data_IF_372474027246
#
_entry.id   IF_372474027246
#
_cell.length_a   1.000
_cell.length_b   1.000
_cell.length_c   1.000
_cell.angle_alpha   90.00
_cell.angle_beta   90.00
_cell.angle_gamma   90.00
#
_symmetry.space_group_name_H-M   'P 1'
#
loop_
_entity.id
_entity.type
_entity.pdbx_description
1 polymer ?
#
# COMPACT_ATOMS: atom_id res chain seq x y z
N UNK A 1 15.25 15.50 17.37
CA UNK A 1 13.52 15.55 17.43
C UNK A 1 13.03 14.53 16.56
N UNK A 2 11.77 14.69 15.95
CA UNK A 2 11.13 14.07 15.79
C UNK A 2 11.71 13.29 14.28
N UNK A 3 12.19 13.75 13.16
CA UNK A 3 12.94 13.10 12.02
C UNK A 3 14.04 12.00 12.56
N UNK A 4 14.88 12.41 13.69
CA UNK A 4 15.80 11.66 13.98
C UNK A 4 15.34 10.38 14.59
N UNK A 5 14.14 10.44 15.57
CA UNK A 5 13.21 9.26 15.83
C UNK A 5 12.67 8.70 14.57
N UNK A 6 12.25 8.71 13.66
CA UNK A 6 11.76 7.94 12.58
C UNK A 6 13.09 7.75 11.77
N UNK A 7 13.58 8.04 11.66
CA UNK A 7 14.84 7.43 11.58
C UNK A 7 15.35 5.96 11.71
N UNK A 8 15.74 6.58 13.35
CA UNK A 8 15.82 5.18 14.53
C UNK A 8 15.39 3.95 13.63
N UNK A 9 13.78 4.33 14.45
CA UNK A 9 12.54 3.25 13.97
C UNK A 9 12.84 2.51 12.63
N UNK A 10 13.16 3.57 11.51
CA UNK A 10 13.08 2.78 10.17
C UNK A 10 14.41 1.50 10.40
N UNK A 11 15.50 2.22 11.02
CA UNK A 11 16.64 1.40 11.06
C UNK A 11 16.65 0.27 11.81
N UNK A 12 16.01 0.37 13.16
CA UNK A 12 15.59 -0.57 14.22
C UNK A 12 14.76 -1.73 13.12
N UNK A 13 13.67 -1.45 12.53
CA UNK A 13 12.79 -2.11 11.41
C UNK A 13 13.63 -2.81 10.91
N UNK A 14 14.54 -2.29 9.84
CA UNK A 14 15.06 -2.99 8.95
C UNK A 14 16.24 -3.82 9.34
N UNK A 15 16.76 -3.13 10.45
CA UNK A 15 17.95 -4.50 11.12
C UNK A 15 17.05 -6.10 11.97
N UNK A 16 15.86 -5.70 12.70
CA UNK A 16 15.45 -6.44 12.75
C UNK A 16 15.02 -7.55 11.80
N UNK A 17 14.25 -6.93 10.91
CA UNK A 17 13.52 -7.87 9.94
C UNK A 17 14.36 -8.27 9.09
N UNK A 18 15.38 -8.07 8.88
CA UNK A 18 16.82 -8.23 7.74
C UNK A 18 16.29 -8.07 6.27
N UNK A 19 15.13 -6.49 6.15
CA UNK A 19 14.65 -6.21 5.10
C UNK A 19 15.56 -4.73 4.71
N UNK A 20 16.74 -4.77 3.81
CA UNK A 20 17.75 -3.53 3.80
C UNK A 20 16.03 -2.57 2.91
N UNK A 21 16.43 -1.14 3.36
CA UNK A 21 15.58 -0.36 2.17
C UNK A 21 16.80 -0.23 0.46
N UNK A 22 15.54 -0.45 -0.11
CA UNK A 22 16.46 -0.58 -1.53
C UNK A 22 16.10 1.03 -2.32
N UNK A 23 15.49 2.02 -1.31
CA UNK A 23 15.06 3.64 -1.50
C UNK A 23 14.07 4.11 -1.09
N UNK A 24 13.85 5.06 -0.83
CA UNK A 24 13.11 6.12 -0.21
C UNK A 24 12.80 7.07 -0.34
N UNK A 25 12.06 8.11 0.61
CA UNK A 25 11.62 9.29 0.16
C UNK A 25 11.69 10.30 1.45
N UNK A 26 11.60 11.46 1.93
CA UNK A 26 11.57 12.19 2.80
C UNK A 26 10.75 13.31 2.69
N UNK A 27 10.48 13.89 3.18
CA UNK A 27 9.87 15.14 3.64
C UNK A 27 10.44 15.92 4.79
N UNK A 28 11.18 17.06 4.85
CA UNK A 28 11.72 17.96 5.94
C UNK A 28 10.50 18.25 6.49
N UNK A 29 10.55 18.76 7.11
CA UNK A 29 9.42 20.29 7.93
C UNK A 29 9.74 21.51 6.99
N UNK A 30 8.41 22.09 6.81
CA UNK A 30 8.30 23.14 6.22
C UNK A 30 7.12 23.43 6.48
N UNK A 31 6.83 25.29 6.53
CA UNK A 31 6.32 25.80 6.61
C UNK A 31 5.79 26.90 5.50
N UNK A 32 4.32 26.58 5.11
CA UNK A 32 3.69 27.73 3.62
C UNK A 32 2.44 28.25 4.52
N UNK A 33 2.76 29.40 4.43
CA UNK A 33 1.85 30.22 5.11
C UNK A 33 1.34 29.67 6.45
N UNK A 34 -0.09 28.96 6.91
CA UNK A 34 -0.44 28.36 7.57
C UNK A 34 -0.51 27.07 7.71
N UNK A 35 -0.02 26.36 6.55
CA UNK A 35 0.43 24.52 6.52
C UNK A 35 1.80 24.03 6.65
N UNK A 36 1.59 23.07 8.08
CA UNK A 36 2.82 22.84 7.93
C UNK A 36 3.21 21.25 7.62
N UNK A 37 4.03 21.41 7.32
CA UNK A 37 4.58 19.49 6.34
C UNK A 37 4.85 18.78 7.55
N UNK A 38 3.97 17.83 8.02
CA UNK A 38 4.31 16.52 9.09
C UNK A 38 5.84 16.00 8.35
N UNK A 39 6.50 15.61 9.31
CA UNK A 39 8.05 15.05 9.00
C UNK A 39 7.25 13.62 8.47
N UNK A 40 7.80 13.11 7.27
CA UNK A 40 7.14 11.98 6.63
C UNK A 40 8.89 11.25 5.90
N UNK A 41 8.77 10.38 6.67
CA UNK A 41 9.91 9.35 5.90
C UNK A 41 9.02 8.06 5.27
N UNK A 42 9.60 7.43 4.02
CA UNK A 42 8.95 6.90 3.42
C UNK A 42 10.38 5.63 2.84
N UNK A 43 10.09 4.64 3.05
CA UNK A 43 11.05 3.17 2.77
C UNK A 43 10.23 2.39 2.51
N UNK A 44 11.60 1.99 1.05
CA UNK A 44 11.22 0.80 0.10
C UNK A 44 11.84 -0.22 0.45
N UNK A 45 11.37 -1.24 0.17
CA UNK A 45 11.83 -2.58 0.19
C UNK A 45 11.21 -3.34 -1.10
N UNK A 46 11.95 -4.52 -1.49
CA UNK A 46 11.39 -5.16 -2.49
C UNK A 46 11.91 -6.49 -2.07
N UNK A 47 10.91 -7.68 -2.18
CA UNK A 47 11.02 -9.17 -2.62
C UNK A 47 10.16 -9.68 -3.69
N UNK A 48 10.20 -10.91 -3.76
CA UNK A 48 9.81 -11.89 -5.06
C UNK A 48 9.08 -13.24 -4.52
N UNK A 49 7.66 -12.85 -4.96
CA UNK A 49 7.15 -14.20 -4.48
C UNK A 49 6.60 -14.77 -5.69
N UNK A 50 5.83 -15.94 -5.29
CA UNK A 50 5.01 -16.64 -6.63
C UNK A 50 3.60 -16.21 -6.50
N UNK A 51 3.20 -15.70 -7.90
CA UNK A 51 1.84 -15.34 -7.90
C UNK A 51 0.93 -15.90 -7.54
N UNK A 52 0.81 -16.90 -7.18
CA UNK A 52 -0.12 -17.91 -6.19
C UNK A 52 -0.49 -17.45 -4.75
N UNK A 53 0.86 -17.45 -3.95
CA UNK A 53 0.55 -16.99 -2.93
C UNK A 53 0.44 -15.36 -2.88
N UNK A 54 0.19 -14.42 -3.87
CA UNK A 54 -0.35 -13.16 -4.19
C UNK A 54 -1.86 -13.00 -3.16
N UNK A 55 -2.17 -12.45 -2.22
CA UNK A 55 -3.35 -12.57 -1.32
C UNK A 55 -3.81 -10.92 -1.22
N UNK A 56 -4.78 -10.69 -1.97
CA UNK A 56 -5.56 -9.19 -2.16
C UNK A 56 -6.02 -8.81 -0.61
N UNK A 57 -5.84 -7.55 -0.42
CA UNK A 57 -6.81 -6.89 1.19
C UNK A 57 -8.13 -7.47 1.55
N UNK A 58 -9.32 -7.33 0.40
CA UNK A 58 -10.48 -7.36 0.07
C UNK A 58 -10.92 -8.91 0.69
N UNK A 59 -12.12 -8.87 1.44
CA UNK A 59 -12.78 -9.32 2.02
C UNK A 59 -13.50 -10.68 0.50
N UNK A 60 -13.46 -11.95 0.57
CA UNK A 60 -13.39 -12.86 -0.50
C UNK A 60 -14.86 -13.53 -0.29
N UNK A 61 -15.32 -14.03 0.79
CA UNK A 61 -16.69 -14.64 1.09
C UNK A 61 -17.74 -14.45 2.11
N UNK A 62 -18.77 -14.38 2.71
CA UNK A 62 -19.32 -13.89 3.92
C UNK A 62 -19.29 -15.35 4.52
N UNK A 63 -19.25 -15.49 5.48
CA UNK A 63 -19.23 -16.67 6.85
C UNK A 63 -18.06 -16.62 7.15
N UNK A 64 -16.71 -16.45 6.46
CA UNK A 64 -15.69 -16.77 6.96
C UNK A 64 -15.36 -16.09 8.52
N UNK A 65 -14.19 -16.08 9.06
CA UNK A 65 -13.70 -15.28 10.38
C UNK A 65 -12.84 -14.18 9.85
N UNK A 66 -13.22 -13.31 10.97
CA UNK A 66 -12.35 -12.43 10.85
C UNK A 66 -10.86 -12.31 11.88
N UNK A 67 -9.87 -12.54 11.91
CA UNK A 67 -9.20 -12.29 12.82
C UNK A 67 -8.09 -11.36 13.04
N UNK A 68 -7.86 -10.42 14.60
CA UNK A 68 -6.31 -10.37 14.04
C UNK A 68 -5.68 -11.06 14.81
N UNK A 69 -3.95 -10.66 13.85
CA UNK A 69 -3.25 -10.69 14.80
C UNK A 69 -2.42 -10.03 14.80
N UNK A 70 -2.03 -9.63 16.34
CA UNK A 70 -1.28 -8.79 17.09
C UNK A 70 -0.12 -8.65 16.97
N UNK A 71 1.06 -7.79 17.17
CA UNK A 71 2.43 -7.68 18.08
C UNK A 71 1.75 -6.64 18.69
N UNK A 72 2.79 -6.93 20.05
CA UNK A 72 3.08 -6.38 21.58
C UNK A 72 3.84 -5.41 21.12
N UNK A 73 3.94 -4.39 21.98
CA UNK A 73 4.52 -3.19 21.97
C UNK A 73 5.47 -2.66 23.49
N UNK A 74 6.45 -2.55 23.74
CA UNK A 74 7.33 -2.56 24.55
C UNK A 74 6.77 -1.08 25.24
N UNK A 75 7.33 -0.91 26.56
CA UNK A 75 7.05 0.70 26.93
C UNK A 75 7.20 1.97 26.39
N UNK A 76 8.39 1.90 25.25
CA UNK A 76 8.60 2.98 24.77
C UNK A 76 8.22 2.55 23.03
N UNK A 77 6.70 2.09 23.37
CA UNK A 77 5.96 1.98 21.60
C UNK A 77 6.74 1.29 20.63
N UNK A 78 7.91 0.37 20.80
CA UNK A 78 8.01 -0.06 19.79
C UNK A 78 7.92 -1.80 19.60
N UNK A 79 7.48 -1.84 18.38
CA UNK A 79 7.06 -4.06 18.45
C UNK A 79 7.99 -4.70 18.46
N UNK A 80 7.37 -6.00 19.24
CA UNK A 80 7.90 -6.72 19.36
C UNK A 80 8.66 -7.51 18.03
N UNK A 81 9.79 -7.24 17.56
CA UNK A 81 9.76 -7.81 16.16
C UNK A 81 10.28 -9.18 16.12
N UNK A 82 10.07 -10.27 17.26
CA UNK A 82 10.66 -11.05 17.10
C UNK A 82 9.31 -12.13 17.49
N UNK A 83 7.81 -10.97 17.46
CA UNK A 83 6.95 -12.00 17.77
C UNK A 83 5.93 -11.20 16.36
N UNK A 84 6.49 -10.74 15.81
CA UNK A 84 6.12 -10.11 14.39
C UNK A 84 6.57 -11.00 13.52
N UNK A 85 8.29 -11.66 13.70
CA UNK A 85 8.41 -12.13 12.79
C UNK A 85 7.57 -13.81 12.84
N UNK A 86 7.81 -14.15 13.93
CA UNK A 86 6.88 -15.57 14.28
C UNK A 86 5.53 -15.74 13.57
N UNK A 87 4.80 -14.56 13.62
CA UNK A 87 3.29 -14.55 13.47
C UNK A 87 3.55 -14.21 11.93
N UNK A 88 4.17 -13.41 11.18
CA UNK A 88 4.66 -12.96 9.63
C UNK A 88 4.96 -14.83 9.06
N UNK A 89 5.45 -15.26 9.48
CA UNK A 89 6.24 -17.05 8.99
C UNK A 89 5.19 -17.93 9.28
N UNK A 90 4.05 -17.67 10.21
CA UNK A 90 2.66 -18.44 10.47
C UNK A 90 1.99 -17.86 9.12
N UNK A 91 1.75 -16.90 9.21
CA UNK A 91 1.03 -15.98 7.72
C UNK A 91 1.09 -16.65 6.65
N UNK A 92 2.66 -16.63 6.51
CA UNK A 92 3.25 -17.23 5.09
C UNK A 92 3.16 -18.87 4.81
N UNK A 93 3.07 -19.59 5.88
CA UNK A 93 2.85 -20.96 6.03
C UNK A 93 1.33 -21.11 5.75
N UNK A 94 0.31 -20.86 5.86
CA UNK A 94 -1.26 -20.96 6.12
C UNK A 94 -1.51 -19.91 4.71
N UNK A 95 -0.83 -19.38 4.17
CA UNK A 95 -1.36 -18.69 2.86
C UNK A 95 -0.92 -18.95 1.45
N UNK A 96 0.69 -19.85 1.91
CA UNK A 96 1.42 -20.56 0.71
C UNK A 96 0.18 -22.15 0.64
N UNK A 97 -0.42 -22.64 2.01
CA UNK A 97 -1.46 -23.65 2.01
C UNK A 97 -2.46 -23.28 1.71
N UNK A 98 -3.14 -21.90 1.17
CA UNK A 98 -4.27 -21.76 0.62
C UNK A 98 -5.75 -21.61 1.23
N UNK A 99 -4.91 -21.09 2.33
CA UNK A 99 -5.67 -20.70 3.87
C UNK A 99 -6.27 -19.76 4.33
N UNK A 100 -5.67 -18.77 3.93
CA UNK A 100 -5.81 -17.36 3.79
C UNK A 100 -6.66 -16.75 2.51
N UNK A 101 -7.83 -16.33 3.18
CA UNK A 101 -8.39 -15.87 1.83
C UNK A 101 -8.40 -13.83 1.29
N UNK A 102 -8.02 -13.65 2.66
CA UNK A 102 -7.34 -11.67 2.06
C UNK A 102 -6.64 -11.11 3.61
N UNK A 103 -5.98 -10.61 3.80
CA UNK A 103 -5.34 -10.25 4.56
C UNK A 103 -4.82 -8.40 4.55
N UNK A 104 -4.95 -7.64 5.46
CA UNK A 104 -4.25 -6.67 5.61
C UNK A 104 -3.62 -5.82 7.06
N UNK A 105 -2.69 -5.44 6.69
CA UNK A 105 -2.24 -4.11 7.71
C UNK A 105 -2.84 -3.37 8.43
N UNK A 106 -2.65 -3.46 9.57
CA UNK A 106 -3.61 -2.30 10.85
C UNK A 106 -2.42 -1.07 10.49
N UNK A 107 -2.82 0.02 10.23
CA UNK A 107 -2.08 1.19 10.49
C UNK A 107 -2.66 2.44 11.45
N UNK A 108 -2.06 3.33 10.97
CA UNK A 108 -2.72 4.29 12.02
C UNK A 108 -4.30 4.31 12.28
N UNK A 109 -5.40 4.19 11.51
CA UNK A 109 -7.11 4.05 11.73
C UNK A 109 -7.15 2.76 12.37
N UNK A 110 -6.34 2.33 13.35
CA UNK A 110 -6.57 0.52 13.93
C UNK A 110 -7.42 -0.11 12.56
N UNK A 111 -8.31 -0.62 13.80
CA UNK A 111 -8.89 -2.04 13.17
C UNK A 111 -9.90 -1.10 11.94
N UNK A 112 -10.66 -0.66 12.54
CA UNK A 112 -11.95 0.51 11.94
C UNK A 112 -11.63 0.26 10.21
N UNK A 113 -10.23 1.33 10.22
CA UNK A 113 -9.78 1.44 8.67
C UNK A 113 -9.70 0.64 7.81
N UNK A 114 -8.71 -0.81 8.67
CA UNK A 114 -8.54 -1.95 7.88
C UNK A 114 -9.38 -2.74 7.44
N UNK A 115 -10.50 -2.82 7.87
CA UNK A 115 -11.82 -4.00 8.01
C UNK A 115 -12.36 -3.28 7.04
N UNK A 116 -12.99 -1.44 7.33
CA UNK A 116 -13.23 -0.75 6.22
C UNK A 116 -12.86 -0.68 5.06
N UNK A 117 -11.76 -0.93 4.24
CA UNK A 117 -10.93 -0.86 3.50
C UNK A 117 -10.94 -2.81 2.81
N UNK A 118 -10.92 -4.15 3.71
CA UNK A 118 -11.08 -5.33 3.32
C UNK A 118 -12.92 -5.26 2.76
N UNK A 119 -14.12 -4.35 3.28
CA UNK A 119 -15.40 -4.50 2.90
C UNK A 119 -15.04 -3.57 1.44
N UNK A 120 -14.62 -2.36 1.96
CA UNK A 120 -15.34 -2.26 0.55
C UNK A 120 -14.51 -2.34 -0.88
N UNK A 121 -13.58 -3.00 -1.01
CA UNK A 121 -13.39 -4.01 -2.40
C UNK A 121 -14.09 -4.89 -2.93
N UNK A 122 -15.09 -5.70 -2.31
CA UNK A 122 -15.99 -6.43 -3.14
C UNK A 122 -16.99 -6.73 -2.05
N UNK A 123 -17.68 -4.97 -1.71
CA UNK A 123 -18.59 -5.30 -1.09
C UNK A 123 -19.77 -6.01 -0.06
N UNK A 124 -18.41 -6.77 0.75
CA UNK A 124 -18.26 -7.30 1.62
C UNK A 124 -18.57 -6.86 3.00
N UNK A 125 -19.41 -7.06 3.71
CA UNK A 125 -19.33 -6.37 5.05
C UNK A 125 -18.65 -7.48 6.48
N UNK A 126 -18.80 -6.84 7.52
CA UNK A 126 -17.98 -7.80 8.67
C UNK A 126 -19.05 -7.35 9.89
N UNK A 127 -19.39 -8.36 10.84
CA UNK A 127 -20.09 -8.09 12.14
C UNK A 127 -18.87 -8.83 12.74
N UNK A 128 -18.10 -7.03 13.72
CA UNK A 128 -17.25 -7.57 14.93
C UNK A 128 -18.18 -7.59 16.00
N UNK A 129 -17.54 -8.96 16.60
CA UNK A 129 -18.10 -8.90 18.02
C UNK A 129 -16.87 -8.85 18.84
N UNK A 130 -15.73 -8.36 18.84
CA UNK A 130 -14.85 -8.47 20.00
C UNK A 130 -13.87 -7.23 19.33
N UNK A 131 -13.31 -6.68 20.38
CA UNK A 131 -12.19 -5.77 20.20
C UNK A 131 -10.77 -6.74 21.24
N UNK A 132 -9.32 -7.13 21.06
CA UNK A 132 -8.67 -7.44 21.60
C UNK A 132 -8.24 -6.18 22.07
N UNK A 133 -8.78 -6.16 23.38
CA UNK A 133 -7.80 -4.82 24.54
C UNK A 133 -6.05 -4.85 24.43
N UNK A 134 -5.71 -5.82 24.79
CA UNK A 134 -4.23 -6.41 24.99
C UNK A 134 -3.37 -5.84 23.45
N UNK A 135 -4.48 -5.26 22.24
CA UNK A 135 -3.47 -5.35 21.12
C UNK A 135 -2.88 -3.54 21.09
N UNK A 136 -3.37 -2.74 22.18
CA UNK A 136 -3.73 -1.41 22.68
C UNK A 136 -1.43 -1.04 23.31
N UNK A 137 -0.91 -2.29 24.04
CA UNK A 137 0.26 -2.00 24.46
C UNK A 137 0.39 -1.42 25.79
N UNK A 138 -1.27 -1.10 26.78
CA UNK A 138 -1.53 -0.67 27.98
C UNK A 138 -2.59 -1.86 28.74
N UNK A 139 -1.76 -2.75 29.28
CA UNK A 139 -2.79 -3.56 30.02
C UNK A 139 -3.99 -2.77 30.64
N UNK A 140 -4.73 -2.39 29.86
CA UNK A 140 -5.81 -1.97 30.11
C UNK A 140 -7.16 -2.80 30.73
N UNK A 141 -7.59 -3.03 31.91
CA UNK A 141 -8.49 -3.91 32.43
C UNK A 141 -9.95 -3.35 32.22
N UNK A 142 -10.14 -3.04 31.49
CA UNK A 142 -11.95 -2.67 31.50
C UNK A 142 -12.13 -3.26 30.09
N UNK A 143 -13.63 -3.37 29.84
CA UNK A 143 -14.42 -3.54 28.69
C UNK A 143 -13.76 -2.56 26.81
N UNK A 144 -14.07 -3.29 26.11
CA UNK A 144 -13.42 -3.04 24.89
C UNK A 144 -14.72 -1.74 24.47
N UNK A 145 -14.49 -0.76 23.91
CA UNK A 145 -14.67 0.07 23.42
C UNK A 145 -14.83 0.87 22.03
N UNK A 146 -16.20 1.11 21.23
CA UNK A 146 -15.96 1.77 19.48
C UNK A 146 -14.72 2.70 19.68
N UNK A 147 -14.34 3.06 20.58
CA UNK A 147 -12.80 4.22 20.20
C UNK A 147 -11.30 3.30 20.27
N UNK A 148 -11.91 1.75 21.03
CA UNK A 148 -10.44 1.11 20.74
C UNK A 148 -10.72 0.75 18.90
N UNK A 149 -11.62 0.48 18.32
CA UNK A 149 -11.69 -0.17 17.00
C UNK A 149 -10.51 1.26 15.96
N UNK A 150 -9.95 2.39 16.23
CA UNK A 150 -9.06 3.68 15.63
C UNK A 150 -8.25 3.61 16.64
N UNK A 151 -7.58 2.88 17.41
CA UNK A 151 -6.42 2.82 17.90
C UNK A 151 -4.97 2.23 17.16
N UNK A 152 -4.33 2.56 16.46
CA UNK A 152 -3.28 2.90 16.08
C UNK A 152 -2.50 1.26 16.64
N UNK A 153 -2.24 0.19 15.54
CA UNK A 153 -2.19 -0.98 15.74
C UNK A 153 -1.06 -1.58 14.97
N UNK A 154 0.48 -0.68 14.35
CA UNK A 154 1.04 -1.01 13.29
C UNK A 154 2.00 -2.16 13.89
N UNK A 155 2.56 -3.32 12.68
CA UNK A 155 2.43 -4.44 12.49
C UNK A 155 1.46 -5.84 12.78
N UNK A 156 0.41 -5.25 13.08
CA UNK A 156 -1.10 -6.35 13.19
C UNK A 156 -1.49 -6.18 12.01
N UNK A 157 -1.69 -7.38 11.85
CA UNK A 157 -2.82 -7.77 10.62
C UNK A 157 -4.15 -8.69 10.55
N UNK A 158 -4.86 -7.81 9.75
CA UNK A 158 -6.44 -8.58 9.97
C UNK A 158 -6.32 -9.65 8.82
N UNK A 159 -7.07 -10.65 9.10
CA UNK A 159 -7.11 -12.20 8.26
C UNK A 159 -8.16 -12.59 8.11
N UNK A 160 -8.81 -12.85 6.86
CA UNK A 160 -10.07 -13.83 6.46
C UNK A 160 -9.67 -14.83 6.50
N UNK A 161 -10.40 -15.95 7.11
CA UNK A 161 -10.21 -17.07 6.42
C UNK A 161 -11.24 -18.10 7.63
N UNK A 162 -11.35 -19.45 6.54
CA UNK A 162 -12.31 -20.31 7.20
C UNK A 162 -12.26 -21.53 8.06
N UNK A 163 -10.76 -21.17 8.49
CA UNK A 163 -9.70 -22.04 9.60
C UNK A 163 -10.23 -21.08 10.85
N UNK A 164 -10.12 -21.89 12.05
CA UNK A 164 -9.84 -21.75 13.27
C UNK A 164 -8.32 -21.27 13.47
N UNK A 165 -7.91 -20.31 13.71
CA UNK A 165 -6.47 -19.47 13.94
C UNK A 165 -6.27 -19.63 15.14
N UNK A 166 -7.27 -19.41 15.98
CA UNK A 166 -6.96 -19.41 17.97
C UNK A 166 -5.97 -20.71 18.27
N UNK A 167 -6.18 -21.85 17.75
CA UNK A 167 -5.45 -23.32 17.94
C UNK A 167 -4.29 -23.14 17.31
N UNK A 168 -4.06 -22.31 16.36
CA UNK A 168 -2.74 -22.53 15.59
C UNK A 168 -1.33 -22.23 16.43
N UNK A 169 -0.67 -23.43 16.94
CA UNK A 169 0.28 -22.96 17.78
C UNK A 169 1.84 -22.79 17.21
N UNK A 170 1.56 -21.88 15.73
CA UNK A 170 2.86 -21.67 14.82
C UNK A 170 2.51 -19.87 15.65
N UNK A 171 1.35 -19.44 15.69
CA UNK A 171 1.71 -18.14 16.03
C UNK A 171 2.02 -17.89 17.40
N UNK A 172 2.61 -17.11 17.86
CA UNK A 172 2.78 -16.42 19.30
C UNK A 172 1.66 -16.51 19.92
N UNK A 173 1.75 -16.81 21.40
CA UNK A 173 0.86 -17.25 22.20
C UNK A 173 0.19 -15.67 22.26
N UNK A 174 -1.23 -15.55 22.84
CA UNK A 174 -2.12 -14.92 23.02
C UNK A 174 -2.40 -13.40 21.99
N UNK A 175 -1.31 -13.99 20.53
CA UNK A 175 -1.60 -12.76 19.65
C UNK A 175 -2.47 -12.48 18.42
N UNK A 176 -2.98 -13.96 18.47
CA UNK A 176 -4.41 -14.16 17.33
C UNK A 176 -5.73 -13.99 18.32
N UNK A 177 -6.25 -13.49 17.60
CA UNK A 177 -8.15 -12.93 18.18
C UNK A 177 -8.95 -13.07 17.19
N UNK A 178 -9.64 -13.72 17.27
CA UNK A 178 -11.14 -13.78 16.36
C UNK A 178 -11.91 -12.12 16.72
N UNK A 179 -11.83 -11.79 15.37
CA UNK A 179 -12.34 -10.31 16.16
C UNK A 179 -14.12 -10.22 15.48
N UNK A 180 -14.47 -11.12 14.89
CA UNK A 180 -15.55 -11.14 13.71
C UNK A 180 -16.05 -11.80 13.02
N UNK A 181 -16.64 -11.82 11.71
CA UNK A 181 -17.37 -12.55 11.14
C UNK A 181 -17.63 -11.70 9.67
N UNK A 182 -17.35 -12.51 8.33
CA UNK A 182 -17.89 -11.20 7.38
C UNK A 182 -19.33 -11.46 7.21
N UNK A 183 -20.02 -10.60 6.73
CA UNK A 183 -21.58 -10.78 6.11
C UNK A 183 -21.82 -10.45 4.69
N UNK A 184 -22.84 -10.49 4.35
CA UNK A 184 -23.53 -10.25 3.16
C UNK A 184 -23.53 -9.11 2.76
N UNK A 185 -24.45 -8.57 3.74
CA UNK A 185 -25.08 -7.25 4.11
C UNK A 185 -23.86 -6.09 3.90
N UNK A 186 -23.70 -5.18 2.94
CA UNK A 186 -22.87 -4.13 2.75
C UNK A 186 -22.67 -3.14 4.09
N UNK A 187 -22.56 -3.18 4.97
CA UNK A 187 -22.64 -2.73 6.67
C UNK A 187 -21.02 -3.15 7.24
N UNK A 188 -20.83 -2.83 8.19
CA UNK A 188 -19.97 -3.16 9.58
C UNK A 188 -20.84 -2.75 10.23
N UNK A 189 -21.11 -3.84 11.25
CA UNK A 189 -21.94 -3.40 12.50
C UNK A 189 -20.53 -3.87 13.82
N UNK A 190 -20.88 -3.26 15.28
CA UNK A 190 -20.02 -3.23 16.40
C UNK A 190 -20.90 -3.56 17.52
N UNK A 191 -21.43 -4.19 18.25
CA UNK A 191 -22.14 -3.64 19.33
C UNK A 191 -23.61 -3.04 18.73
N UNK A 192 -23.90 -2.38 19.39
CA UNK A 192 -25.57 -1.44 18.75
C UNK A 192 -25.21 -0.84 17.43
N UNK A 193 -23.86 -0.70 17.48
CA UNK A 193 -23.53 0.43 16.19
C UNK A 193 -23.33 -0.30 15.10
N UNK A 194 -23.77 0.97 13.67
CA UNK A 194 -23.84 0.15 12.53
C UNK A 194 -23.47 1.41 11.71
N UNK A 195 -22.63 1.19 10.51
CA UNK A 195 -22.23 1.66 8.99
C UNK A 195 -22.44 1.21 8.21
N UNK A 196 -23.19 1.92 6.91
CA UNK A 196 -23.34 1.54 5.74
C UNK A 196 -21.77 1.59 4.54
N UNK A 197 -21.38 0.42 4.14
CA UNK A 197 -20.60 0.65 3.07
C UNK A 197 -20.32 1.69 2.50
N UNK A 198 -21.56 2.24 1.76
CA UNK A 198 -21.84 3.31 0.73
C UNK A 198 -21.84 4.72 1.61
N UNK A 199 -21.85 4.73 2.92
CA UNK A 199 -21.21 6.00 4.05
C UNK A 199 -20.04 6.54 4.17
N UNK A 200 -19.40 5.15 4.19
CA UNK A 200 -17.85 5.22 4.47
C UNK A 200 -17.17 5.55 3.61
N UNK A 201 -17.39 4.88 2.04
CA UNK A 201 -17.31 5.02 0.52
C UNK A 201 -17.38 7.12 0.35
N UNK A 202 -18.47 7.17 0.14
CA UNK A 202 -18.88 8.73 0.63
C UNK A 202 -18.20 9.60 1.33
N UNK A 203 -17.59 9.43 2.57
CA UNK A 203 -17.16 10.52 3.66
C UNK A 203 -15.40 10.38 3.02
N UNK A 204 -15.52 8.64 2.83
CA UNK A 204 -13.68 8.79 2.07
C UNK A 204 -13.59 9.73 0.82
N UNK A 205 -14.28 9.89 0.02
CA UNK A 205 -14.22 10.69 -1.16
C UNK A 205 -14.85 11.93 -1.23
N UNK A 206 -15.32 12.26 -0.31
CA UNK A 206 -15.76 13.63 -0.07
C UNK A 206 -14.61 14.56 0.62
N UNK A 207 -13.64 14.16 1.25
CA UNK A 207 -12.43 14.71 2.14
C UNK A 207 -11.68 15.68 0.86
N UNK A 208 -11.88 15.06 -0.35
CA UNK A 208 -10.59 15.67 -1.13
C UNK A 208 -11.56 15.88 -2.58
N UNK A 209 -13.26 16.47 -2.45
CA UNK A 209 -13.93 16.65 -3.69
C UNK A 209 -13.66 17.43 -3.79
N UNK A 210 -13.67 18.99 -2.86
CA UNK A 210 -13.28 20.22 -2.89
C UNK A 210 -12.17 20.30 -4.29
N UNK A 211 -10.96 19.96 -4.00
CA UNK A 211 -9.65 20.06 -4.98
C UNK A 211 -9.53 18.64 -5.97
N UNK A 212 -10.12 17.79 -5.50
CA UNK A 212 -10.02 16.56 -6.74
C UNK A 212 -11.40 15.74 -6.66
N UNK A 213 -12.25 16.24 -7.11
CA UNK A 213 -13.58 15.42 -7.57
C UNK A 213 -13.31 14.50 -8.28
N UNK A 214 -14.12 13.28 -7.57
CA UNK A 214 -13.96 11.67 -7.77
C UNK A 214 -14.11 11.99 -9.74
N UNK A 215 -15.51 12.81 -9.83
CA UNK A 215 -16.22 13.17 -11.52
C UNK A 215 -15.69 14.21 -11.44
N UNK A 216 -15.50 14.64 -12.64
CA UNK A 216 -15.08 15.96 -13.37
C UNK A 216 -16.48 16.52 -14.05
N UNK A 217 -17.48 17.56 -13.02
CA UNK A 217 -18.32 17.95 -13.68
C UNK A 217 -18.72 18.82 -14.65
N UNK A 218 -17.54 18.91 -14.66
CA UNK A 218 -17.26 20.08 -16.52
C UNK A 218 -17.09 18.75 -17.84
N UNK A 219 -16.55 18.22 -17.91
CA UNK A 219 -15.96 17.52 -19.01
C UNK A 219 -17.07 16.51 -19.49
N UNK A 220 -18.10 16.66 -20.02
CA UNK A 220 -18.49 15.69 -21.65
C UNK A 220 -17.15 15.30 -21.76
N UNK A 221 -16.83 13.93 -21.31
CA UNK A 221 -16.00 13.26 -21.19
C UNK A 221 -16.17 13.07 -22.81
N UNK A 222 -15.34 14.05 -23.72
CA UNK A 222 -15.42 13.62 -25.13
C UNK A 222 -15.27 12.28 -25.59
N UNK A 223 -16.44 11.56 -26.41
CA UNK A 223 -16.80 9.62 -26.63
C UNK A 223 -15.32 9.92 -26.97
N UNK A 224 -14.47 8.76 -26.52
CA UNK A 224 -12.95 8.68 -27.41
C UNK A 224 -13.66 8.25 -28.63
N UNK A 225 -12.38 8.91 -29.23
CA UNK A 225 -12.63 9.00 -30.44
C UNK A 225 -12.76 7.34 -30.95
N UNK A 226 -13.15 6.72 -32.06
CA UNK A 226 -13.98 5.81 -32.93
C UNK A 226 -12.13 4.96 -32.76
N UNK A 227 -10.95 6.14 -33.48
CA UNK A 227 -9.66 5.74 -33.99
C UNK A 227 -8.95 5.11 -32.33
N UNK A 228 -8.96 6.05 -31.43
CA UNK A 228 -8.39 5.61 -30.01
C UNK A 228 -8.48 4.48 -29.64
N UNK A 229 -9.83 3.90 -29.23
CA UNK A 229 -10.53 2.60 -29.15
C UNK A 229 -10.12 1.22 -30.36
N UNK A 230 -9.71 1.93 -31.43
CA UNK A 230 -8.74 0.83 -32.35
C UNK A 230 -7.84 0.84 -32.38
N UNK A 231 -6.79 1.60 -32.14
CA UNK A 231 -5.60 1.94 -31.43
C UNK A 231 -5.27 1.00 -30.25
N UNK A 232 -6.30 1.43 -29.66
CA UNK A 232 -5.95 0.34 -27.99
C UNK A 232 -6.56 -0.87 -28.00
N UNK A 233 -7.04 -1.08 -29.20
CA UNK A 233 -7.34 -2.93 -29.48
C UNK A 233 -5.95 -3.40 -29.82
N UNK A 234 -5.37 -2.07 -31.26
CA UNK A 234 -4.32 -2.32 -31.68
C UNK A 234 -3.07 -3.07 -30.98
N UNK A 235 -3.06 -1.72 -29.99
CA UNK A 235 -1.46 -1.77 -29.00
C UNK A 235 -2.10 -3.12 -28.37
N UNK A 236 -2.94 -3.89 -27.82
CA UNK A 236 -2.96 -4.69 -27.31
C UNK A 236 -2.68 -6.10 -28.02
N UNK A 237 -3.50 -5.90 -29.02
CA UNK A 237 -3.24 -6.84 -30.23
C UNK A 237 -1.46 -7.22 -30.53
N UNK A 238 -1.11 -5.67 -30.63
CA UNK A 238 1.15 -5.60 -31.04
C UNK A 238 1.73 -6.18 -29.93
N UNK A 239 0.84 -6.19 -28.49
CA UNK A 239 1.92 -6.69 -27.62
C UNK A 239 2.02 -7.65 -27.60
N UNK A 240 1.41 -8.19 -28.24
CA UNK A 240 1.79 -10.53 -28.88
C UNK A 240 2.32 -10.26 -29.67
N UNK A 241 2.61 -9.48 -30.70
CA UNK A 241 3.73 -9.17 -31.76
C UNK A 241 4.89 -7.96 -32.06
N UNK A 242 5.31 -8.36 -30.68
CA UNK A 242 6.62 -7.19 -30.70
C UNK A 242 7.89 -8.16 -31.70
N UNK A 243 7.76 -7.75 -32.34
CA UNK A 243 9.01 -8.19 -33.56
C UNK A 243 9.43 -7.05 -33.20
N UNK A 244 10.60 -7.32 -32.48
CA UNK A 244 11.64 -6.21 -32.34
C UNK A 244 12.04 -6.28 -34.05
N UNK A 245 11.63 -5.07 -34.58
CA UNK A 245 11.66 -4.90 -35.92
C UNK A 245 13.17 -5.80 -36.33
N UNK A 246 12.98 -6.51 -37.64
CA UNK A 246 14.28 -6.79 -37.94
C UNK A 246 15.05 -5.46 -38.31
N UNK A 247 16.79 -6.18 -37.64
CA UNK A 247 17.62 -5.08 -37.47
C UNK A 247 17.74 -4.07 -38.44
N UNK A 248 16.90 -2.51 -38.65
CA UNK A 248 16.82 -1.61 -39.40
C UNK A 248 17.94 -1.44 -40.39
N UNK A 249 18.61 -1.71 -41.10
CA UNK A 249 19.73 -0.96 -41.61
C UNK A 249 20.45 0.42 -41.08
N UNK A 250 19.75 1.13 -40.31
CA UNK A 250 19.93 2.46 -39.80
C UNK A 250 20.01 2.31 -38.49
N UNK A 251 20.78 2.69 -37.69
CA UNK A 251 20.89 2.95 -36.10
C UNK A 251 20.68 4.10 -36.30
N UNK A 252 19.61 4.53 -35.07
CA UNK A 252 18.99 6.57 -35.27
C UNK A 252 19.90 6.43 -34.29
N UNK A 253 20.21 8.11 -34.18
CA UNK A 253 20.74 8.82 -33.11
C UNK A 253 19.29 9.38 -32.48
N UNK A 254 19.82 8.95 -30.74
CA UNK A 254 18.68 9.46 -30.28
C UNK A 254 19.48 10.15 -29.31
N UNK A 255 19.18 11.99 -29.29
CA UNK A 255 19.40 12.91 -28.17
C UNK A 255 18.81 12.80 -26.87
N UNK A 256 19.10 12.41 -25.98
CA UNK A 256 18.92 12.68 -24.32
C UNK A 256 18.89 13.98 -23.95
N UNK A 257 18.15 15.03 -23.89
CA UNK A 257 18.82 16.27 -23.53
C UNK A 257 18.23 16.21 -21.44
N UNK A 258 19.70 16.57 -20.79
CA UNK A 258 19.79 16.44 -19.63
C UNK A 258 20.11 17.70 -18.74
N UNK A 259 18.40 18.12 -18.21
CA UNK A 259 18.53 19.41 -17.74
C UNK A 259 18.80 19.15 -16.19
N UNK A 260 19.40 20.08 -15.52
CA UNK A 260 19.35 19.91 -14.17
C UNK A 260 18.44 19.42 -13.60
N UNK A 261 18.53 18.28 -12.39
CA UNK A 261 17.40 17.87 -12.07
C UNK A 261 16.92 16.23 -12.66
N UNK A 262 17.52 16.20 -13.66
CA UNK A 262 16.65 15.50 -14.77
C UNK A 262 17.46 13.99 -14.23
N UNK A 263 15.88 12.86 -14.09
CA UNK A 263 16.49 11.35 -13.32
C UNK A 263 16.45 10.62 -14.88
N UNK A 264 17.21 9.47 -14.08
CA UNK A 264 16.59 7.83 -15.04
C UNK A 264 17.11 8.86 -16.84
N UNK A 265 18.65 9.39 -16.95
CA UNK A 265 18.83 9.70 -18.61
C UNK A 265 19.85 8.60 -18.69
N UNK A 266 20.49 7.76 -17.88
CA UNK A 266 21.10 6.40 -18.04
C UNK A 266 20.76 5.48 -17.70
N UNK A 267 19.03 4.84 -17.65
CA UNK A 267 18.12 4.02 -17.70
C UNK A 267 17.71 4.45 -18.96
N UNK A 268 17.22 5.66 -19.17
CA UNK A 268 16.81 5.99 -21.24
C UNK A 268 17.80 5.62 -21.95
N UNK A 269 19.18 5.92 -21.92
CA UNK A 269 19.66 5.45 -22.34
C UNK A 269 20.58 4.14 -22.58
N UNK A 270 20.73 3.32 -21.73
CA UNK A 270 20.15 2.21 -21.64
C UNK A 270 19.22 1.29 -22.42
N UNK A 271 18.36 1.79 -22.70
CA UNK A 271 17.08 1.04 -22.78
C UNK A 271 16.73 1.29 -24.84
N UNK A 272 17.45 2.65 -24.90
CA UNK A 272 17.49 3.09 -26.53
C UNK A 272 18.63 2.71 -27.21
N UNK A 273 19.57 1.84 -26.46
CA UNK A 273 20.82 1.86 -26.59
C UNK A 273 20.38 -0.38 -26.89
N UNK A 274 19.71 -0.72 -26.07
CA UNK A 274 19.28 -2.26 -25.93
C UNK A 274 17.82 -2.19 -27.02
N UNK A 275 17.22 -1.38 -27.46
CA UNK A 275 16.49 -1.53 -28.68
C UNK A 275 17.46 -1.19 -29.99
N UNK A 276 18.97 -1.48 -30.45
CA UNK A 276 19.40 -0.86 -31.09
C UNK A 276 19.99 0.28 -31.69
N UNK A 277 19.37 1.62 -31.01
CA UNK A 277 19.74 2.99 -31.75
C UNK A 277 20.60 3.02 -30.91
N UNK A 278 21.39 4.34 -31.63
CA UNK A 278 22.57 5.03 -30.73
C UNK A 278 22.40 6.46 -29.95
N UNK A 279 22.69 6.37 -28.64
CA UNK A 279 22.30 7.55 -27.87
C UNK A 279 23.37 8.24 -27.48
N UNK A 280 22.95 9.72 -27.18
CA UNK A 280 23.94 10.99 -27.03
C UNK A 280 23.24 11.61 -25.41
N UNK A 281 24.02 11.17 -24.54
CA UNK A 281 23.63 12.81 -23.33
C UNK A 281 24.12 14.16 -23.99
N UNK A 282 22.97 15.41 -23.67
CA UNK A 282 23.48 16.34 -23.94
C UNK A 282 23.32 17.12 -22.60
N UNK A 283 23.81 17.65 -22.02
CA UNK A 283 23.97 18.30 -20.98
C UNK A 283 23.23 19.59 -21.27
N UNK A 284 22.28 20.14 -20.65
CA UNK A 284 21.43 21.33 -20.99
C UNK A 284 21.63 22.67 -19.14
N UNK A 285 22.46 23.61 -20.12
CA UNK A 285 22.49 24.74 -19.07
C UNK A 285 21.27 25.23 -19.16
N UNK A 286 20.33 25.65 -18.10
CA UNK A 286 19.67 26.84 -18.43
C UNK A 286 19.54 27.53 -17.00
N UNK A 287 20.41 27.52 -15.75
CA UNK A 287 20.54 28.65 -14.87
C UNK A 287 20.44 29.41 -15.06
N UNK A 288 21.10 30.23 -16.17
CA UNK A 288 21.23 31.45 -16.31
C UNK A 288 20.79 31.95 -17.71
N UNK A 289 20.47 33.06 -17.63
CA UNK A 289 19.90 33.43 -19.09
C UNK A 289 21.37 33.50 -20.09
N UNK A 290 21.14 32.93 -21.22
CA UNK A 290 22.24 32.81 -22.09
C UNK A 290 22.84 31.51 -22.44
N UNK A 291 22.56 31.06 -21.18
CA UNK A 291 23.25 29.43 -21.47
C UNK A 291 22.96 28.34 -22.39
N UNK A 292 21.25 28.45 -22.61
CA UNK A 292 20.70 27.79 -24.16
C UNK A 292 21.46 27.85 -25.23
N UNK A 293 21.88 29.43 -25.28
CA UNK A 293 22.60 29.39 -26.48
C UNK A 293 23.87 28.97 -26.78
N UNK A 294 24.51 28.45 -25.55
CA UNK A 294 25.91 27.82 -25.60
C UNK A 294 25.67 26.50 -25.67
N UNK A 295 24.80 25.49 -25.65
CA UNK A 295 24.90 24.11 -25.45
C UNK A 295 24.16 23.45 -26.91
#
# INVERSE_FOLDING_TARGET
>A
GYPAAALLGSIDAQKAMGTPSIGGKDSMSGTFEDINVPHTLVSFAVDTENVKNVTSGSFKKAGNGVYIISVPYDKQMAPDFEVFKRNAKAIYKLNAADKIEAMYPVAAGGIAEAVSKMALGNRIGCALETIPVSATGVGIERPASIEDLFTPQYGSIIVETSENLEENKDFAEGTVCKIGVTIAEEKITFDDAEVELSEIESAWEAKLAKVYPAVSSKAEQPALPEWALKEHESLINARKTFNIAEKGKAKPLVILPVFPGTNCELDMQRAFNLAGAKTRLVPIRNKLPGQLEET
#
